data_IF_617855761153
#
_entry.id   IF_617855761153
#
_cell.length_a   1.000
_cell.length_b   1.000
_cell.length_c   1.000
_cell.angle_alpha   90.00
_cell.angle_beta   90.00
_cell.angle_gamma   90.00
#
_symmetry.space_group_name_H-M   'P 1'
#
loop_
_entity.id
_entity.type
_entity.pdbx_description
1 polymer ?
#
# COMPACT_ATOMS: atom_id res chain seq x y z
N UNK A 1 13.72 -19.59 -10.44
CA UNK A 1 14.25 -18.49 -9.82
C UNK A 1 13.13 -18.11 -9.43
N UNK A 2 12.84 -18.01 -8.04
CA UNK A 2 11.81 -17.18 -7.33
C UNK A 2 11.96 -15.79 -7.17
N UNK A 3 10.96 -15.01 -6.65
CA UNK A 3 10.67 -13.69 -6.65
C UNK A 3 11.51 -13.13 -5.67
N UNK A 4 11.81 -13.54 -4.62
CA UNK A 4 13.00 -13.20 -3.73
C UNK A 4 14.37 -13.41 -4.41
N UNK A 5 14.82 -13.71 -5.23
CA UNK A 5 16.24 -14.01 -6.20
C UNK A 5 15.96 -12.56 -6.90
N UNK A 6 14.79 -12.38 -7.33
CA UNK A 6 14.79 -10.90 -8.01
C UNK A 6 15.00 -9.52 -7.18
N UNK A 7 14.82 -9.40 -6.05
CA UNK A 7 14.84 -8.21 -5.47
C UNK A 7 16.46 -7.69 -5.89
N UNK A 8 16.50 -6.41 -5.38
CA UNK A 8 17.51 -6.06 -5.04
C UNK A 8 18.34 -6.45 -4.01
N UNK A 9 20.10 -6.94 -4.15
CA UNK A 9 20.58 -7.51 -2.86
C UNK A 9 20.38 -7.04 -1.94
N UNK A 10 20.52 -5.33 -1.39
CA UNK A 10 20.67 -4.82 -0.51
C UNK A 10 18.96 -5.23 0.16
N UNK A 11 17.86 -5.04 -0.61
CA UNK A 11 16.50 -5.82 -0.07
C UNK A 11 16.43 -7.33 0.42
N UNK A 12 17.29 -8.42 -0.17
CA UNK A 12 17.18 -9.22 0.14
C UNK A 12 18.08 -9.45 1.81
N UNK A 13 19.21 -8.87 1.81
CA UNK A 13 20.13 -9.11 2.64
C UNK A 13 19.22 -8.49 4.03
N UNK A 14 18.32 -7.53 3.83
CA UNK A 14 17.38 -6.84 4.83
C UNK A 14 16.36 -7.64 4.78
N UNK A 15 15.43 -8.17 4.49
CA UNK A 15 14.70 -9.18 4.60
C UNK A 15 15.46 -10.57 5.56
N UNK A 16 16.07 -11.10 5.27
CA UNK A 16 16.82 -12.21 5.99
C UNK A 16 17.34 -11.58 7.24
N UNK A 17 18.28 -10.43 7.28
CA UNK A 17 18.94 -9.99 8.07
C UNK A 17 18.71 -9.00 9.01
N UNK A 18 17.63 -8.33 8.89
CA UNK A 18 17.33 -7.17 9.91
C UNK A 18 15.56 -7.48 9.83
N UNK A 19 14.83 -8.34 9.01
CA UNK A 19 13.76 -8.76 9.66
C UNK A 19 13.51 -9.92 10.22
N UNK A 20 14.86 -11.06 9.93
CA UNK A 20 14.66 -12.19 10.14
C UNK A 20 14.07 -13.20 9.51
N UNK A 21 13.16 -12.95 8.14
CA UNK A 21 12.46 -13.80 7.58
C UNK A 21 13.24 -15.36 7.11
N UNK A 22 12.36 -15.87 7.47
CA UNK A 22 12.80 -17.68 6.95
C UNK A 22 12.38 -17.77 5.54
N UNK A 23 11.55 -16.79 5.29
CA UNK A 23 11.12 -16.84 3.32
C UNK A 23 9.95 -16.08 3.42
N UNK A 24 9.88 -15.66 2.07
CA UNK A 24 8.69 -14.63 1.43
C UNK A 24 6.87 -15.72 1.93
N UNK A 25 6.32 -14.54 2.16
CA UNK A 25 4.91 -15.43 1.81
C UNK A 25 4.39 -15.86 0.53
N UNK A 26 3.68 -16.46 -0.22
CA UNK A 26 3.26 -16.75 -1.48
C UNK A 26 2.58 -15.16 -2.07
N UNK A 27 1.92 -14.68 -1.70
CA UNK A 27 1.70 -13.32 -2.21
C UNK A 27 2.52 -12.38 -2.44
N UNK A 28 3.77 -12.26 -1.39
CA UNK A 28 5.11 -11.57 -1.66
C UNK A 28 5.79 -12.00 -2.61
N UNK A 29 5.86 -13.02 -3.05
CA UNK A 29 6.91 -14.05 -3.55
C UNK A 29 5.91 -13.75 -5.02
N UNK A 30 5.29 -14.09 -5.18
CA UNK A 30 4.17 -14.10 -6.72
C UNK A 30 3.99 -12.78 -6.83
N UNK A 31 3.97 -11.66 -6.45
CA UNK A 31 4.14 -10.14 -6.65
C UNK A 31 5.10 -9.50 -7.38
N UNK A 32 6.23 -10.14 -6.84
CA UNK A 32 7.59 -9.32 -7.38
C UNK A 32 7.82 -9.46 -8.51
N UNK A 33 7.80 -10.50 -9.56
CA UNK A 33 8.28 -10.45 -10.78
C UNK A 33 7.02 -9.64 -11.54
N UNK A 34 5.75 -9.15 -11.51
CA UNK A 34 4.84 -8.74 -12.26
C UNK A 34 5.15 -7.05 -11.73
N UNK A 35 5.66 -6.93 -10.75
CA UNK A 35 6.35 -5.59 -10.31
C UNK A 35 7.47 -4.98 -10.69
N UNK A 36 8.33 -5.76 -10.58
CA UNK A 36 9.23 -5.55 -11.30
C UNK A 36 9.40 -5.34 -12.62
N UNK A 37 8.42 -6.04 -13.75
CA UNK A 37 8.58 -6.04 -15.24
C UNK A 37 7.45 -4.59 -15.31
N UNK A 38 6.91 -3.67 -14.01
CA UNK A 38 6.39 -2.53 -14.24
C UNK A 38 4.82 -3.03 -14.82
N UNK A 39 4.42 -4.22 -14.65
CA UNK A 39 2.53 -4.52 -14.73
C UNK A 39 1.76 -3.98 -13.65
N UNK A 40 0.72 -3.36 -13.99
CA UNK A 40 -0.24 -2.83 -12.57
C UNK A 40 -0.54 -4.19 -12.19
N UNK A 41 -0.72 -4.56 -10.82
CA UNK A 41 -0.74 -5.41 -10.26
C UNK A 41 -1.80 -5.20 -9.15
N UNK A 42 -3.18 -6.37 -9.13
CA UNK A 42 -3.66 -6.28 -7.76
C UNK A 42 -3.77 -7.56 -6.78
N UNK A 43 -2.92 -6.85 -5.89
CA UNK A 43 -2.47 -7.88 -4.96
C UNK A 43 -3.98 -8.52 -3.74
N UNK A 44 -4.21 -9.66 -3.68
CA UNK A 44 -5.26 -10.08 -2.70
C UNK A 44 -4.82 -11.11 -1.93
N UNK A 45 -4.92 -10.81 -0.41
CA UNK A 45 -4.81 -11.62 0.49
C UNK A 45 -5.66 -11.47 1.85
N UNK A 46 -6.00 -12.14 2.65
CA UNK A 46 -6.75 -11.58 4.09
C UNK A 46 -5.24 -10.78 4.61
N UNK A 47 -6.08 -10.08 5.76
CA UNK A 47 -5.72 -9.29 6.74
C UNK A 47 -4.35 -9.72 7.33
N UNK A 48 -3.38 -9.50 7.57
CA UNK A 48 -2.39 -9.57 7.84
C UNK A 48 -1.47 -10.88 6.86
N UNK A 49 -2.03 -11.03 5.98
CA UNK A 49 -1.67 -11.64 4.67
C UNK A 49 0.10 -11.15 3.94
N UNK A 50 0.63 -10.13 4.31
CA UNK A 50 2.18 -9.53 3.94
C UNK A 50 1.56 -8.75 2.80
N UNK A 51 0.81 -7.66 2.40
CA UNK A 51 -0.23 -7.46 1.18
C UNK A 51 1.11 -5.73 0.78
N UNK A 52 1.40 -5.54 2.00
CA UNK A 52 2.09 -3.80 2.27
C UNK A 52 3.98 -4.20 1.70
N UNK A 53 4.31 -5.37 1.91
CA UNK A 53 5.53 -5.77 1.58
C UNK A 53 5.53 -6.84 0.15
N UNK A 54 4.36 -7.39 -0.24
CA UNK A 54 4.60 -7.65 -1.40
C UNK A 54 4.31 -6.47 -2.55
N UNK A 55 3.92 -5.47 -2.19
CA UNK A 55 4.17 -4.20 -3.32
C UNK A 55 5.46 -3.33 -2.54
N UNK A 56 5.95 -3.08 -1.35
CA UNK A 56 6.95 -2.55 -1.11
C UNK A 56 8.70 -2.84 -1.39
N UNK A 57 8.17 -4.41 -0.87
CA UNK A 57 9.68 -4.59 -1.36
C UNK A 57 10.54 -4.81 -2.81
N UNK A 58 9.37 -5.02 -4.16
CA UNK A 58 9.85 -4.67 -5.07
C UNK A 58 9.99 -3.45 -5.69
N UNK A 59 9.15 -2.61 -5.39
CA UNK A 59 9.34 -1.17 -5.37
C UNK A 59 10.58 -0.61 -4.95
N UNK A 60 11.19 -0.42 -3.59
CA UNK A 60 12.33 -0.55 -2.96
C UNK A 60 13.58 -1.30 -4.09
N UNK A 61 13.45 -2.44 -4.68
CA UNK A 61 14.19 -3.13 -5.98
C UNK A 61 14.16 -1.91 -6.57
N UNK A 62 13.28 -1.79 -7.32
CA UNK A 62 13.18 -0.43 -8.42
C UNK A 62 13.74 0.38 -8.10
N UNK A 63 13.84 1.13 -7.07
CA UNK A 63 14.24 2.62 -7.20
C UNK A 63 15.80 2.47 -6.68
N UNK A 64 16.18 1.74 -6.26
CA UNK A 64 17.79 1.20 -6.08
C UNK A 64 18.43 0.40 -7.22
N UNK A 65 18.12 -0.09 -8.04
CA UNK A 65 18.37 -0.78 -9.58
C UNK A 65 18.26 0.25 -10.30
N UNK A 66 16.88 0.67 -10.81
CA UNK A 66 16.44 1.90 -11.80
C UNK A 66 17.48 3.06 -11.44
N UNK A 67 17.55 3.26 -10.54
CA UNK A 67 17.90 4.54 -9.96
C UNK A 67 16.85 6.14 -10.34
N UNK A 68 15.82 5.45 -9.47
CA UNK A 68 14.64 6.88 -9.51
C UNK A 68 15.30 7.83 -7.99
N UNK A 69 14.68 8.59 -7.98
CA UNK A 69 15.04 9.88 -7.93
C UNK A 69 14.16 11.04 -7.43
N UNK A 70 14.00 11.60 -5.90
CA UNK A 70 12.80 12.65 -5.53
C UNK A 70 11.73 11.58 -5.51
N UNK A 71 10.81 12.05 -5.34
CA UNK A 71 9.33 11.46 -5.12
C UNK A 71 9.19 10.37 -6.18
N UNK A 72 9.32 9.14 -6.03
CA UNK A 72 9.01 7.94 -6.49
C UNK A 72 8.32 7.24 -6.94
N UNK A 73 7.53 6.91 -5.62
CA UNK A 73 6.09 6.38 -5.08
C UNK A 73 4.86 7.03 -4.53
N UNK A 74 4.30 7.12 -4.98
CA UNK A 74 2.91 7.42 -3.72
C UNK A 74 2.00 6.35 -3.24
N UNK A 75 1.84 5.93 -1.76
CA UNK A 75 1.40 4.95 -1.28
C UNK A 75 0.30 5.68 -0.89
N UNK A 76 -1.55 5.34 -1.11
CA UNK A 76 -2.63 6.13 -1.11
C UNK A 76 -3.14 5.01 -0.40
N UNK A 77 -3.52 5.38 0.84
CA UNK A 77 -4.66 4.90 1.99
C UNK A 77 -5.87 5.62 1.94
N UNK A 78 -7.12 5.03 2.30
CA UNK A 78 -8.53 5.33 3.09
C UNK A 78 -8.56 6.42 4.12
N UNK A 79 -7.79 5.57 5.11
CA UNK A 79 -7.66 6.00 6.29
C UNK A 79 -6.47 6.72 6.44
N UNK A 80 -6.26 8.01 7.63
CA UNK A 80 -4.90 8.53 8.18
C UNK A 80 -4.35 7.41 9.23
N UNK A 81 -5.31 7.16 9.79
CA UNK A 81 -4.75 6.37 11.11
C UNK A 81 -3.97 4.87 10.83
N UNK A 82 -4.39 4.52 9.22
CA UNK A 82 -3.88 3.35 8.81
C UNK A 82 -2.50 4.05 8.66
N UNK A 83 -2.24 4.81 8.03
CA UNK A 83 -1.36 6.09 7.16
C UNK A 83 -0.09 6.36 8.63
N UNK A 84 -0.68 6.69 9.54
CA UNK A 84 -0.16 6.97 10.78
C UNK A 84 0.97 5.18 11.12
N UNK A 85 -0.24 4.40 11.44
CA UNK A 85 0.53 2.63 11.70
C UNK A 85 1.68 2.32 10.78
N UNK A 86 1.34 2.74 9.79
CA UNK A 86 2.00 2.21 8.08
C UNK A 86 3.67 2.76 8.61
N UNK A 87 3.68 4.32 8.35
CA UNK A 87 4.66 5.12 8.28
C UNK A 87 6.17 4.70 8.90
N UNK A 88 6.10 4.32 10.09
CA UNK A 88 7.48 3.88 10.88
C UNK A 88 7.96 2.85 10.25
N UNK A 89 7.05 1.65 9.78
CA UNK A 89 7.22 0.54 8.88
C UNK A 89 8.23 0.72 7.76
N UNK A 90 7.18 1.65 6.66
CA UNK A 90 7.74 2.01 5.49
C UNK A 90 9.21 2.83 5.38
N UNK A 91 9.19 3.35 6.42
CA UNK A 91 10.69 4.24 6.73
C UNK A 91 11.89 3.62 7.07
N UNK A 92 11.38 2.41 8.27
CA UNK A 92 12.63 1.51 7.92
C UNK A 92 12.31 0.80 6.86
N UNK A 93 11.57 0.13 6.02
CA UNK A 93 11.99 -0.42 4.73
C UNK A 93 12.79 0.01 3.99
N UNK A 94 12.64 1.83 3.83
CA UNK A 94 13.17 2.12 2.83
C UNK A 94 14.34 2.68 3.22
N UNK A 95 14.54 2.69 5.02
CA UNK A 95 16.00 3.03 5.37
C UNK A 95 17.15 2.20 5.02
N UNK A 96 16.68 0.58 5.37
CA UNK A 96 17.52 -0.45 4.67
C UNK A 96 18.48 -0.07 3.04
N UNK A 97 17.50 0.68 2.38
CA UNK A 97 18.55 0.83 0.93
C UNK A 97 18.80 2.04 1.03
N UNK A 98 18.92 3.21 1.77
CA UNK A 98 19.58 4.59 2.33
C UNK A 98 18.24 5.56 1.52
N UNK A 99 17.21 5.12 1.12
CA UNK A 99 15.83 6.01 1.16
C UNK A 99 14.87 6.83 1.88
N UNK A 100 13.77 7.35 1.60
CA UNK A 100 12.94 7.85 2.93
C UNK A 100 11.77 7.66 2.71
N UNK A 101 10.95 7.65 3.61
CA UNK A 101 9.52 7.27 3.24
C UNK A 101 8.94 8.85 4.31
N UNK A 102 8.22 9.54 3.55
CA UNK A 102 7.43 10.77 4.37
C UNK A 102 6.01 10.42 4.45
N UNK A 103 5.19 11.31 5.14
CA UNK A 103 3.69 11.32 5.53
C UNK A 103 3.18 12.44 5.07
N UNK A 104 1.63 12.49 4.38
CA UNK A 104 1.99 13.70 4.29
C UNK A 104 0.02 13.32 4.47
N UNK A 105 -1.02 13.99 5.25
CA UNK A 105 -2.56 14.69 5.07
C UNK A 105 -2.85 15.32 6.23
N UNK A 106 -3.80 15.97 6.51
CA UNK A 106 -4.63 16.98 6.74
C UNK A 106 -3.54 17.31 8.26
N UNK A 107 -3.34 16.20 8.92
CA UNK A 107 -3.12 16.47 10.29
C UNK A 107 -1.82 16.36 10.10
N UNK A 108 -0.67 16.58 9.39
CA UNK A 108 0.54 16.45 9.23
C UNK A 108 1.04 18.37 9.49
N UNK A 109 1.80 18.68 10.46
CA UNK A 109 1.88 20.21 10.72
C UNK A 109 2.65 20.63 8.95
N UNK A 110 2.12 22.36 8.86
CA UNK A 110 2.55 22.94 7.64
C UNK A 110 3.62 22.88 7.63
N UNK A 111 5.05 22.90 8.37
CA UNK A 111 6.31 23.24 8.85
C UNK A 111 6.36 21.62 8.10
N UNK A 112 6.41 20.33 8.34
CA UNK A 112 6.74 19.15 8.00
C UNK A 112 5.88 19.23 6.60
N UNK A 113 5.39 19.19 5.96
CA UNK A 113 4.66 19.41 4.62
C UNK A 113 5.66 20.45 3.76
N UNK A 114 6.18 21.35 4.39
CA UNK A 114 6.95 22.12 3.54
C UNK A 114 8.28 21.31 3.50
N UNK A 115 8.97 20.89 4.39
CA UNK A 115 10.55 20.14 3.90
C UNK A 115 9.91 19.09 3.13
N UNK A 116 8.64 18.11 3.62
CA UNK A 116 8.51 16.89 2.28
C UNK A 116 8.48 17.41 0.86
N UNK A 117 8.02 19.27 0.36
CA UNK A 117 8.15 19.34 -0.62
C UNK A 117 9.15 19.94 -0.98
N UNK A 118 10.09 20.79 -0.12
CA UNK A 118 11.22 21.22 -0.50
C UNK A 118 12.37 20.25 -0.55
N UNK A 119 12.11 19.01 -0.04
CA UNK A 119 12.89 17.29 -0.19
C UNK A 119 12.13 16.28 -0.12
N UNK A 120 11.85 16.35 -1.54
CA UNK A 120 10.44 15.15 -1.40
C UNK A 120 11.59 13.77 -1.20
N UNK A 121 10.91 12.93 -0.05
CA UNK A 121 11.52 11.36 -0.06
C UNK A 121 11.05 10.91 -1.32
N UNK A 122 11.36 9.76 -1.46
CA UNK A 122 11.25 8.44 -2.30
C UNK A 122 9.56 8.09 -2.49
N UNK A 123 9.34 7.90 -1.00
CA UNK A 123 8.18 7.58 -0.87
C UNK A 123 7.25 8.55 -0.21
N UNK A 124 6.21 8.47 -0.54
CA UNK A 124 5.01 9.44 -0.22
C UNK A 124 3.61 9.18 0.33
N UNK A 125 3.62 8.47 1.66
CA UNK A 125 2.44 8.22 2.01
C UNK A 125 1.38 9.28 2.72
N UNK A 126 0.20 9.08 2.01
CA UNK A 126 -1.13 10.23 1.70
C UNK A 126 -2.68 9.66 1.59
N UNK A 127 -3.37 10.40 1.44
CA UNK A 127 -4.63 10.63 1.18
C UNK A 127 -4.74 10.94 0.13
N UNK A 128 -6.25 10.08 -1.05
CA UNK A 128 -6.94 10.83 -2.01
C UNK A 128 -6.96 12.50 -2.33
N UNK A 129 -7.68 12.99 -1.08
CA UNK A 129 -8.05 14.07 -0.73
C UNK A 129 -7.09 15.26 -0.48
N UNK A 130 -5.88 14.53 -0.05
CA UNK A 130 -4.42 15.26 0.17
C UNK A 130 -3.80 15.63 -1.07
N UNK A 131 -3.62 14.88 -2.14
CA UNK A 131 -2.91 14.27 -3.30
C UNK A 131 -4.29 16.03 -4.22
N UNK A 132 -5.35 15.35 -4.22
CA UNK A 132 -6.45 16.49 -4.66
C UNK A 132 -5.42 18.15 -4.27
N UNK A 133 -5.40 18.09 -2.53
CA UNK A 133 -5.13 19.39 -2.27
C UNK A 133 -4.10 20.16 -2.77
N UNK A 134 -2.62 19.06 -3.47
CA UNK A 134 -1.51 19.11 -4.15
C UNK A 134 -1.50 19.67 -5.12
N UNK A 135 -2.04 19.00 -5.99
CA UNK A 135 -2.47 19.24 -7.45
C UNK A 135 -3.10 20.37 -7.64
N UNK A 136 -4.14 20.76 -7.13
CA UNK A 136 -4.68 22.12 -6.74
C UNK A 136 -4.17 23.58 -6.61
N UNK A 137 -3.38 23.62 -5.75
CA UNK A 137 -2.08 24.72 -5.04
C UNK A 137 -1.52 25.24 -6.11
N UNK A 138 -2.17 26.25 -6.19
CA UNK A 138 -1.27 27.28 -7.31
C UNK A 138 -0.31 27.75 -6.52
N UNK A 139 0.51 27.60 -5.40
CA UNK A 139 1.43 28.11 -4.81
C UNK A 139 2.79 27.42 -4.96
N UNK A 140 2.82 26.31 -5.14
CA UNK A 140 4.46 25.43 -5.40
C UNK A 140 4.00 24.62 -6.93
N UNK A 141 4.76 24.28 -7.02
CA UNK A 141 5.30 23.98 -8.60
C UNK A 141 5.19 22.38 -8.46
N UNK A 142 3.84 21.76 -8.42
CA UNK A 142 3.44 20.56 -8.47
C UNK A 142 3.91 19.41 -9.35
N UNK A 143 4.05 20.00 -10.37
CA UNK A 143 4.55 19.10 -11.86
C UNK A 143 5.97 18.93 -11.30
N UNK A 144 7.38 19.78 -11.41
CA UNK A 144 8.18 19.49 -10.84
C UNK A 144 8.39 18.59 -9.09
N UNK A 145 7.40 19.00 -8.25
CA UNK A 145 7.32 17.40 -7.61
C UNK A 145 6.68 16.23 -7.67
N UNK A 146 6.18 16.39 -8.70
CA UNK A 146 5.55 14.21 -9.11
C UNK A 146 6.65 14.20 -10.46
N UNK A 147 7.74 15.14 -11.43
CA UNK A 147 8.03 14.64 -12.24
C UNK A 147 9.00 13.11 -12.76
N UNK A 148 9.64 12.70 -10.99
CA UNK A 148 9.94 12.00 -10.67
C UNK A 148 9.26 10.46 -10.72
N UNK A 149 7.63 10.30 -10.44
CA UNK A 149 7.03 9.91 -10.16
C UNK A 149 6.36 8.65 -10.99
N UNK A 150 6.83 6.99 -10.54
CA UNK A 150 6.88 6.19 -11.26
C UNK A 150 5.40 5.22 -10.92
N UNK A 151 5.49 5.13 -9.89
CA UNK A 151 3.99 4.34 -9.16
C UNK A 151 3.66 4.45 -8.21
N UNK A 152 2.36 4.33 -8.31
CA UNK A 152 1.44 4.44 -7.37
C UNK A 152 0.66 2.93 -6.62
N UNK A 153 0.93 3.54 -5.02
CA UNK A 153 0.16 1.83 -4.52
C UNK A 153 -1.16 2.64 -4.07
N UNK A 154 -2.36 2.08 -3.99
CA UNK A 154 -3.43 1.89 -3.32
C UNK A 154 -4.07 0.93 -2.49
N UNK A 155 -3.87 1.08 -0.91
CA UNK A 155 -4.12 0.32 0.08
C UNK A 155 -6.03 0.02 0.17
N UNK A 156 -5.81 -1.33 0.73
CA UNK A 156 -7.55 -1.19 1.07
C UNK A 156 -8.35 -0.61 -0.54
N UNK A 157 -8.10 -1.11 -1.79
CA UNK A 157 -8.30 -0.59 -2.84
C UNK A 157 -9.70 -1.24 -3.17
N UNK A 158 -10.68 -1.89 -2.40
CA UNK A 158 -12.14 -2.25 -2.59
C UNK A 158 -13.05 -1.51 -1.52
N UNK A 159 -11.81 -0.61 -0.34
CA UNK A 159 -12.76 0.87 0.31
C UNK A 159 -12.96 2.16 -0.62
N UNK A 160 -12.55 1.79 -1.96
CA UNK A 160 -12.57 2.66 -3.37
C UNK A 160 -14.10 2.19 -3.88
N UNK A 161 -14.46 0.89 -4.28
CA UNK A 161 -15.08 0.22 -5.29
C UNK A 161 -16.58 1.11 -4.76
N UNK A 162 -17.10 1.29 -5.85
CA UNK A 162 -18.73 1.60 -5.70
C UNK A 162 -19.10 2.96 -5.44
N UNK A 163 -18.58 4.24 -4.72
CA UNK A 163 -18.93 4.83 -3.83
C UNK A 163 -18.26 6.46 -5.22
N UNK A 164 -18.60 7.55 -4.51
CA UNK A 164 -17.60 8.58 -5.29
C UNK A 164 -16.34 9.21 -4.77
N UNK A 165 -15.78 8.50 -3.62
CA UNK A 165 -14.25 8.46 -3.50
C UNK A 165 -13.67 7.78 -4.60
N UNK A 166 -13.81 6.72 -4.83
CA UNK A 166 -13.39 5.70 -5.84
C UNK A 166 -13.22 7.15 -7.14
N UNK A 167 -14.42 7.10 -7.76
CA UNK A 167 -14.33 8.04 -8.82
C UNK A 167 -13.51 9.02 -8.76
N UNK A 168 -13.41 9.66 -7.39
CA UNK A 168 -12.40 11.00 -6.93
C UNK A 168 -10.92 10.66 -7.34
N UNK A 169 -10.94 9.03 -6.44
CA UNK A 169 -9.40 8.74 -6.29
C UNK A 169 -9.19 8.23 -7.81
N UNK A 170 -9.60 7.72 -8.78
CA UNK A 170 -9.46 7.37 -9.95
C UNK A 170 -9.26 8.82 -11.02
N UNK A 171 -9.98 10.16 -10.64
CA UNK A 171 -9.69 11.26 -11.67
C UNK A 171 -8.42 11.65 -11.02
N UNK A 172 -8.14 11.63 -9.54
CA UNK A 172 -6.42 12.24 -8.87
C UNK A 172 -5.61 11.49 -9.49
N UNK A 173 -5.84 10.09 -10.15
CA UNK A 173 -4.50 9.25 -10.56
C UNK A 173 -4.34 9.50 -11.63
N UNK A 174 -5.34 9.98 -13.06
CA UNK A 174 -5.90 10.45 -14.08
C UNK A 174 -4.73 11.00 -14.30
N UNK A 175 -4.90 12.82 -13.61
CA UNK A 175 -4.38 13.81 -13.19
C UNK A 175 -2.93 13.80 -12.91
N UNK A 176 -2.08 12.74 -12.07
CA UNK A 176 -0.98 12.41 -11.69
C UNK A 176 -0.47 11.67 -13.08
N UNK A 177 -0.19 10.86 -13.44
CA UNK A 177 0.01 10.09 -14.82
C UNK A 177 0.37 11.61 -15.75
N UNK A 178 -1.04 12.55 -16.30
CA UNK A 178 -0.89 13.54 -17.07
C UNK A 178 0.32 14.28 -16.22
N UNK A 179 0.81 14.98 -14.90
CA UNK A 179 1.65 15.90 -14.56
C UNK A 179 3.15 15.21 -14.84
N UNK A 180 2.42 13.94 -14.37
CA UNK A 180 4.20 13.23 -14.45
C UNK A 180 4.25 12.81 -15.84
N UNK A 181 3.81 13.10 -16.72
CA UNK A 181 4.17 13.05 -18.22
C UNK A 181 4.68 11.37 -18.07
N UNK A 182 4.07 10.47 -18.11
CA UNK A 182 3.73 9.03 -18.41
C UNK A 182 2.60 8.38 -17.28
N UNK A 183 2.64 7.16 -18.02
CA UNK A 183 1.86 6.33 -17.37
C UNK A 183 2.55 5.60 -15.99
N UNK A 184 1.44 6.00 -14.70
CA UNK A 184 1.94 5.45 -13.40
C UNK A 184 1.60 3.92 -13.18
N UNK A 185 2.66 3.03 -12.89
CA UNK A 185 2.32 2.11 -12.70
C UNK A 185 1.43 1.88 -11.35
N UNK A 186 0.27 1.06 -11.14
CA UNK A 186 -0.84 0.94 -9.97
C UNK A 186 -0.95 -0.59 -9.68
N UNK A 187 -0.73 -0.28 -8.57
CA UNK A 187 -0.13 -1.37 -7.89
C UNK A 187 -1.37 -1.34 -6.43
N UNK A 188 -3.14 -2.21 -6.30
CA UNK A 188 -3.69 -2.47 -5.62
C UNK A 188 -3.77 -3.59 -4.68
N UNK A 189 -4.13 -3.14 -3.49
CA UNK A 189 -3.96 -4.12 -2.34
C UNK A 189 -5.31 -4.18 -1.43
N UNK A 190 -5.80 -5.36 -1.40
CA UNK A 190 -7.27 -5.48 -1.17
C UNK A 190 -7.31 -6.75 -0.20
N UNK A 191 -8.25 -6.98 0.65
CA UNK A 191 -9.02 -8.42 0.90
C UNK A 191 -9.55 -9.05 -0.46
N UNK A 192 -9.63 -9.97 0.21
CA UNK A 192 -10.15 -10.83 -0.83
C UNK A 192 -11.71 -10.18 -0.96
N UNK A 193 -11.92 -10.22 -2.27
CA UNK A 193 -13.41 -9.75 -3.46
C UNK A 193 -13.39 -10.55 -4.09
N UNK A 194 -14.75 -10.51 -4.36
CA UNK A 194 -15.68 -11.57 -5.42
C UNK A 194 -15.97 -11.33 -6.83
N UNK A 195 -14.99 -10.37 -7.65
CA UNK A 195 -14.59 -9.85 -8.57
C UNK A 195 -13.08 -8.82 -9.20
N UNK A 196 -12.44 -9.89 -8.76
CA UNK A 196 -11.05 -9.73 -8.67
C UNK A 196 -10.51 -8.69 -10.52
N UNK A 197 -11.06 -9.92 -10.85
CA UNK A 197 -10.68 -8.73 -12.55
C UNK A 197 -11.51 -7.43 -12.70
N UNK A 198 -12.72 -7.05 -12.03
CA UNK A 198 -13.37 -5.97 -12.45
C UNK A 198 -12.58 -4.86 -11.85
N UNK A 199 -12.39 -5.26 -10.61
CA UNK A 199 -11.55 -4.04 -9.78
C UNK A 199 -10.34 -3.74 -10.37
N UNK A 200 -9.57 -4.91 -10.51
CA UNK A 200 -8.28 -4.61 -11.34
C UNK A 200 -8.53 -3.21 -12.79
N UNK A 201 -9.35 -3.85 -13.60
CA UNK A 201 -9.92 -2.70 -14.60
C UNK A 201 -10.59 -1.72 -14.22
N UNK A 202 -11.01 -1.43 -13.14
CA UNK A 202 -11.42 -0.52 -12.42
C UNK A 202 -9.89 0.33 -12.00
N UNK A 203 -8.78 -0.08 -11.46
CA UNK A 203 -7.76 0.33 -10.58
C UNK A 203 -6.61 0.96 -12.14
N UNK A 204 -6.43 -0.03 -12.92
CA UNK A 204 -5.84 0.21 -13.78
C UNK A 204 -6.02 1.93 -15.24
N UNK A 205 -8.05 2.15 -15.15
CA UNK A 205 -8.29 3.39 -15.62
C UNK A 205 -8.04 3.02 -17.01
N UNK A 206 -6.71 4.85 -17.25
CA UNK A 206 -7.35 4.48 -18.89
C UNK A 206 -5.62 3.96 -19.71
N UNK A 207 -5.05 3.52 -18.51
CA UNK A 207 -3.73 2.56 -18.52
C UNK A 207 -4.23 1.39 -20.03
N UNK A 208 -2.74 1.32 -20.71
CA UNK A 208 -3.19 -0.20 -21.43
C UNK A 208 -1.74 -1.02 -21.42
N UNK A 209 -0.94 -0.84 -20.38
CA UNK A 209 0.01 -1.00 -19.73
C UNK A 209 -0.68 -2.86 -19.25
N UNK A 210 0.06 -4.11 -19.33
CA UNK A 210 0.17 -5.08 -18.74
C UNK A 210 -0.71 -5.29 -17.41
N UNK A 211 -1.22 -5.61 -17.17
CA UNK A 211 -2.36 -6.24 -16.01
C UNK A 211 -2.30 -7.59 -15.62
N UNK A 212 -2.22 -7.65 -13.87
CA UNK A 212 -2.41 -9.16 -13.15
C UNK A 212 -3.21 -8.78 -12.01
N UNK A 213 -4.00 -10.10 -11.81
CA UNK A 213 -4.51 -10.14 -10.18
C UNK A 213 -3.74 -10.83 -9.92
N UNK A 214 -2.85 -10.79 -8.73
CA UNK A 214 -1.96 -12.00 -7.28
C UNK A 214 -2.75 -12.35 -6.61
N UNK A 215 -3.61 -13.39 -6.58
CA UNK A 215 -4.61 -14.14 -5.60
C UNK A 215 -3.92 -15.41 -5.18
N UNK A 216 -2.98 -15.99 -4.12
CA UNK A 216 -2.24 -17.28 -4.42
C UNK A 216 -2.95 -17.94 -3.45
N UNK A 217 -3.03 -18.71 -4.09
CA UNK A 217 -3.94 -19.73 -2.64
C UNK A 217 -3.52 -20.14 -1.53
N UNK A 218 -4.22 -19.05 -0.48
CA UNK A 218 -3.22 -19.48 0.65
C UNK A 218 -3.59 -20.73 1.68
N UNK A 219 -4.10 -22.01 1.31
CA UNK A 219 -5.04 -23.06 1.49
C UNK A 219 -6.49 -22.67 2.55
N UNK A 220 -7.02 -23.34 2.54
CA UNK A 220 -7.63 -23.31 3.50
C UNK A 220 -7.37 -23.29 5.26
N UNK A 221 -7.52 -21.97 5.31
CA UNK A 221 -7.66 -21.86 6.98
C UNK A 221 -8.56 -22.96 7.68
N UNK A 222 -8.01 -23.33 8.81
CA UNK A 222 -9.22 -23.90 9.12
C UNK A 222 -10.23 -23.29 10.13
N UNK A 223 -11.54 -23.36 9.38
CA UNK A 223 -12.81 -22.61 9.74
C UNK A 223 -12.54 -22.40 11.33
N UNK A 224 -13.24 -20.65 11.60
CA UNK A 224 -12.78 -20.43 12.86
C UNK A 224 -14.05 -21.16 14.07
N UNK A 225 -13.61 -21.45 14.68
CA UNK A 225 -14.15 -21.92 15.86
C UNK A 225 -15.27 -21.12 16.43
N UNK A 226 -16.70 -20.95 15.99
CA UNK A 226 -17.68 -19.94 16.14
C UNK A 226 -18.97 -20.38 17.31
N UNK A 227 -18.86 -19.62 18.00
CA UNK A 227 -19.73 -19.79 19.19
C UNK A 227 -20.74 -18.15 19.39
N UNK A 228 -22.10 -18.83 19.84
CA UNK A 228 -22.72 -17.72 19.41
C UNK A 228 -23.59 -17.74 20.62
N UNK A 229 -23.85 -16.36 21.24
CA UNK A 229 -24.27 -16.17 22.44
C UNK A 229 -25.11 -15.25 22.82
N UNK A 230 -26.78 -15.55 23.24
CA UNK A 230 -27.75 -14.58 23.26
C UNK A 230 -27.23 -13.79 24.61
N UNK A 231 -26.89 -13.02 24.85
CA UNK A 231 -26.85 -12.19 26.29
C UNK A 231 -27.88 -11.32 26.63
N UNK A 232 -28.54 -11.04 25.99
CA UNK A 232 -29.85 -9.96 26.37
C UNK A 232 -29.77 -8.46 26.57
N UNK A 233 -28.39 -8.35 26.81
CA UNK A 233 -28.21 -6.53 27.00
C UNK A 233 -26.63 -6.24 26.60
N UNK A 234 -26.06 -5.04 26.33
CA UNK A 234 -24.48 -4.47 26.32
C UNK A 234 -23.83 -4.80 27.37
N UNK A 235 -24.19 -4.88 28.18
CA UNK A 235 -23.81 -5.08 29.83
C UNK A 235 -23.63 -6.36 30.17
N UNK A 236 -24.43 -7.46 29.69
CA UNK A 236 -23.83 -8.62 30.09
C UNK A 236 -22.99 -9.08 29.02
N UNK A 237 -23.23 -8.50 27.66
CA UNK A 237 -22.16 -8.81 26.84
C UNK A 237 -20.93 -8.57 27.33
N UNK A 238 -20.49 -7.47 27.57
CA UNK A 238 -19.33 -6.61 28.20
C UNK A 238 -18.71 -7.69 29.34
N UNK A 239 -19.45 -8.31 30.27
CA UNK A 239 -19.21 -8.97 31.41
C UNK A 239 -19.02 -10.57 30.51
N UNK A 240 -19.67 -11.08 29.54
CA UNK A 240 -19.02 -12.43 29.41
C UNK A 240 -17.71 -12.52 28.70
N UNK A 241 -17.48 -11.22 27.32
CA UNK A 241 -16.41 -10.91 26.51
C UNK A 241 -15.17 -10.86 27.54
N UNK A 242 -15.43 -10.18 28.90
CA UNK A 242 -14.56 -10.03 29.79
C UNK A 242 -13.79 -11.55 30.45
N UNK A 243 -15.00 -12.32 30.71
CA UNK A 243 -14.40 -13.43 31.28
C UNK A 243 -13.99 -14.70 30.26
N UNK A 244 -14.45 -14.43 29.15
CA UNK A 244 -13.79 -15.58 27.77
C UNK A 244 -12.41 -15.07 27.28
N UNK A 245 -11.36 -16.43 27.51
CA UNK A 245 -10.42 -16.40 26.71
C UNK A 245 -8.98 -14.73 27.75
N UNK A 246 -9.22 -15.25 29.17
CA UNK A 246 -8.34 -14.58 30.28
C UNK A 246 -7.64 -14.88 29.65
N UNK A 247 -6.50 -13.93 29.86
CA UNK A 247 -4.99 -13.73 29.15
C UNK A 247 -4.77 -13.95 28.08
N UNK A 248 -5.53 -14.30 27.06
CA UNK A 248 -4.77 -14.06 25.55
C UNK A 248 -5.60 -12.88 24.83
N UNK A 249 -4.65 -12.96 23.72
CA UNK A 249 -5.42 -11.23 23.13
C UNK A 249 -6.32 -11.49 22.33
N UNK A 250 -7.12 -10.38 22.86
CA UNK A 250 -8.68 -10.43 22.27
C UNK A 250 -8.76 -8.97 21.58
N UNK A 251 -9.63 -9.59 20.07
CA UNK A 251 -9.85 -7.83 19.53
C UNK A 251 -11.65 -7.64 19.69
N UNK A 252 -12.11 -6.52 20.52
CA UNK A 252 -13.64 -6.40 20.91
C UNK A 252 -13.98 -4.88 20.30
#
# INVERSE_FOLDING_TARGET
>A
MTGFELLHPGVQHHVVNSLGWPGLRPLQDEAIAPILAGEHVLALAPTAGGKTEAAVLPLLSRIATDGWRGLSVLYVCPLRALLNNLHPRLERYAGFVGLRAGLWHGDVGASARNRIFDEPPEILLTTPESLEAILMSTRRDHAGFFAGLQAVVVDEVHAFGGDDRGWHLLAVLERLSAVAGRDLQRIGLSATVGEPERLLRWLVGSSTAPSRVVAPDMGSAAPPELTLDHVGSLTNAATVISRLHDGEKRLV
#
